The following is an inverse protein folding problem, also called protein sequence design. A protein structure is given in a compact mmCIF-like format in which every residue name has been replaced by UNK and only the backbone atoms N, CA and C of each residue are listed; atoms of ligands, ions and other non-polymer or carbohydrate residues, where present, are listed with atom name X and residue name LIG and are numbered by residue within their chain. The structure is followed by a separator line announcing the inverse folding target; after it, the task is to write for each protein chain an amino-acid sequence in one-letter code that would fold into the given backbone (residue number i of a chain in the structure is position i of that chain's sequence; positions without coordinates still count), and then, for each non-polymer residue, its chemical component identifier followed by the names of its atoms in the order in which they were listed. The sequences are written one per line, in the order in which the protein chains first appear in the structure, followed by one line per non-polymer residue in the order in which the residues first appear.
data_IF_774077830165
#
_entry.id   IF_774077830165
#
_cell.length_a   1.000
_cell.length_b   1.000
_cell.length_c   1.000
_cell.angle_alpha   90.00
_cell.angle_beta   90.00
_cell.angle_gamma   90.00
#
_symmetry.space_group_name_H-M   'P 1'
#
loop_
_entity.id
_entity.type
_entity.pdbx_description
1 polymer ?
#
# COMPACT_ATOMS: atom_id res chain seq x y z
N UNK A 1 2.42 -10.07 -23.15
CA UNK A 1 2.90 -8.61 -22.04
C UNK A 1 4.01 -8.77 -21.62
N UNK A 2 4.47 -7.14 -21.88
CA UNK A 2 5.99 -7.34 -21.49
C UNK A 2 6.13 -7.23 -20.22
N UNK A 3 7.47 -7.74 -19.74
CA UNK A 3 7.52 -7.46 -18.16
C UNK A 3 8.31 -5.89 -17.53
N UNK A 4 7.83 -5.59 -16.37
CA UNK A 4 8.06 -4.15 -15.76
C UNK A 4 9.61 -4.58 -15.79
N UNK A 5 10.23 -3.29 -15.83
CA UNK A 5 11.52 -2.90 -15.56
C UNK A 5 11.65 -2.26 -14.23
N UNK A 6 12.86 -2.66 -14.04
CA UNK A 6 13.06 -1.86 -12.34
C UNK A 6 14.10 -1.46 -12.28
N UNK A 7 13.77 -0.36 -11.43
CA UNK A 7 15.58 0.46 -10.59
C UNK A 7 16.38 -0.47 -10.11
N UNK A 8 18.02 -0.59 -10.44
CA UNK A 8 18.71 -1.64 -10.48
C UNK A 8 19.09 -2.10 -8.58
N UNK A 9 18.31 -1.39 -7.84
CA UNK A 9 18.05 -2.14 -6.85
C UNK A 9 17.25 -2.99 -5.83
N UNK A 10 15.90 -3.19 -7.21
CA UNK A 10 14.98 -4.22 -7.11
C UNK A 10 15.12 -5.26 -8.06
N UNK A 11 14.80 -6.41 -7.87
CA UNK A 11 15.08 -8.05 -8.47
C UNK A 11 12.97 -7.81 -8.82
N UNK A 12 12.87 -8.55 -10.28
CA UNK A 12 11.45 -8.33 -10.63
C UNK A 12 10.99 -10.19 -10.40
N UNK A 13 10.26 -10.52 -9.55
CA UNK A 13 9.96 -11.97 -9.87
C UNK A 13 8.58 -12.33 -10.23
N UNK A 14 7.38 -12.59 -11.52
CA UNK A 14 6.57 -12.80 -11.88
C UNK A 14 6.02 -14.08 -11.28
N UNK A 15 4.93 -13.88 -10.63
CA UNK A 15 4.09 -15.16 -9.77
C UNK A 15 3.80 -15.79 -11.22
N UNK A 16 3.77 -16.79 -10.59
CA UNK A 16 2.95 -18.02 -11.60
C UNK A 16 0.89 -17.87 -11.64
N UNK A 17 0.46 -18.62 -12.40
CA UNK A 17 -0.62 -18.38 -12.80
C UNK A 17 -1.24 -18.89 -11.18
N UNK A 18 -2.32 -18.04 -10.81
CA UNK A 18 -2.80 -18.81 -9.58
C UNK A 18 -1.99 -18.68 -8.16
N UNK A 19 -0.87 -18.16 -8.24
CA UNK A 19 -0.31 -17.84 -7.04
C UNK A 19 -0.21 -15.91 -6.64
N UNK A 20 -0.97 -16.34 -5.30
CA UNK A 20 -0.59 -14.87 -4.72
C UNK A 20 0.66 -14.46 -4.48
N UNK A 21 0.83 -12.87 -5.13
CA UNK A 21 2.32 -12.37 -4.84
C UNK A 21 2.22 -12.35 -3.92
N UNK A 22 1.75 -12.00 -2.58
CA UNK A 22 2.03 -11.02 -1.37
C UNK A 22 2.30 -12.95 -0.60
N UNK A 23 1.99 -13.80 -0.50
CA UNK A 23 2.41 -14.76 -0.33
C UNK A 23 3.32 -15.56 -0.63
N UNK A 24 3.72 -15.39 -2.14
CA UNK A 24 4.94 -16.07 -2.47
C UNK A 24 6.20 -14.82 -1.76
N UNK A 25 6.09 -13.04 -2.05
CA UNK A 25 6.90 -12.97 -1.13
C UNK A 25 7.36 -13.28 0.60
N UNK A 26 6.45 -13.13 1.23
CA UNK A 26 6.29 -13.96 2.71
C UNK A 26 7.35 -15.22 2.37
N UNK A 27 7.06 -16.42 1.74
CA UNK A 27 7.81 -17.59 1.08
C UNK A 27 8.89 -17.34 0.71
N UNK A 28 9.12 -16.36 0.44
CA UNK A 28 10.65 -16.17 -0.54
C UNK A 28 11.33 -15.24 0.58
N UNK A 29 10.88 -14.20 1.19
CA UNK A 29 11.64 -13.70 2.54
C UNK A 29 11.74 -14.78 3.54
N UNK A 30 11.44 -15.42 3.82
CA UNK A 30 10.88 -16.45 4.92
C UNK A 30 12.26 -17.31 4.24
N UNK A 31 12.65 -17.92 3.33
CA UNK A 31 13.86 -18.52 2.51
C UNK A 31 14.80 -17.47 2.57
N UNK A 32 15.39 -16.45 2.69
CA UNK A 32 16.34 -15.63 3.01
C UNK A 32 16.63 -14.96 1.59
N UNK A 33 15.38 -14.38 0.36
CA UNK A 33 15.61 -13.73 -0.12
C UNK A 33 16.22 -12.39 -0.01
N UNK A 34 16.99 -11.84 -1.14
CA UNK A 34 17.10 -10.22 -0.75
C UNK A 34 16.11 -9.05 -0.58
N UNK A 35 16.08 -8.11 0.24
CA UNK A 35 16.07 -7.00 0.27
C UNK A 35 15.83 -5.97 -1.28
N UNK A 36 14.74 -5.29 -1.42
CA UNK A 36 14.36 -5.56 -3.06
C UNK A 36 13.23 -6.18 -3.76
N UNK A 37 13.50 -7.64 -3.38
CA UNK A 37 12.47 -8.60 -4.68
C UNK A 37 11.37 -8.46 -4.60
N UNK A 38 10.51 -7.62 -5.83
CA UNK A 38 9.23 -7.40 -5.79
C UNK A 38 8.81 -8.46 -6.44
N UNK A 39 7.51 -9.09 -5.87
CA UNK A 39 7.02 -10.21 -6.72
C UNK A 39 5.75 -9.48 -7.63
N UNK A 40 5.42 -9.46 -8.53
CA UNK A 40 4.19 -9.12 -9.05
C UNK A 40 3.24 -10.59 -9.98
N UNK A 41 2.09 -10.05 -10.33
CA UNK A 41 1.46 -10.48 -11.02
C UNK A 41 0.58 -9.42 -12.07
N UNK A 42 0.06 -9.46 -13.24
CA UNK A 42 -0.78 -8.85 -14.21
C UNK A 42 -1.60 -9.36 -14.87
N UNK A 43 -2.65 -9.35 -14.70
CA UNK A 43 -3.87 -9.93 -15.15
C UNK A 43 -4.24 -8.97 -15.69
N UNK A 44 -5.78 -9.55 -16.69
CA UNK A 44 -6.97 -8.40 -17.39
C UNK A 44 -7.51 -7.32 -16.16
N UNK A 45 -8.01 -8.07 -15.38
CA UNK A 45 -8.54 -7.47 -14.19
C UNK A 45 -7.85 -7.14 -13.37
N UNK A 46 -7.07 -7.45 -12.91
CA UNK A 46 -6.30 -7.33 -11.35
C UNK A 46 -4.81 -7.31 -12.14
N UNK A 47 -4.02 -6.55 -10.50
CA UNK A 47 -2.70 -6.05 -10.67
C UNK A 47 -2.47 -6.35 -9.31
N UNK A 48 -1.20 -7.14 -9.14
CA UNK A 48 -0.96 -7.90 -7.33
C UNK A 48 0.54 -7.22 -7.09
N UNK A 49 1.25 -6.58 -6.44
CA UNK A 49 2.42 -6.83 -6.17
C UNK A 49 2.53 -6.69 -4.84
N UNK A 50 3.83 -7.51 -4.75
CA UNK A 50 4.05 -6.94 -3.08
C UNK A 50 6.18 -7.18 -2.97
N UNK A 51 6.21 -5.87 -2.57
CA UNK A 51 7.51 -5.89 -2.25
C UNK A 51 8.58 -6.49 -0.81
N UNK A 52 9.32 -6.90 -0.94
CA UNK A 52 10.18 -7.55 0.89
C UNK A 52 11.50 -6.38 0.60
N UNK A 53 11.18 -6.22 2.39
CA UNK A 53 12.06 -4.97 3.04
C UNK A 53 12.76 -6.09 4.27
N UNK A 54 14.47 -5.71 3.97
CA UNK A 54 15.25 -6.18 5.17
C UNK A 54 15.14 -4.96 5.75
N UNK A 55 14.54 -4.53 7.54
CA UNK A 55 14.53 -3.56 8.13
C UNK A 55 15.85 -3.68 8.77
N UNK A 56 15.91 -2.55 9.46
CA UNK A 56 17.53 -2.36 10.16
C UNK A 56 16.77 -1.44 11.15
N UNK A 57 15.85 -1.46 11.85
CA UNK A 57 15.15 -0.47 12.64
C UNK A 57 13.92 -1.69 12.87
N UNK A 58 13.54 -1.09 14.71
CA UNK A 58 12.12 -1.88 15.09
C UNK A 58 10.88 -2.12 14.03
N UNK A 59 10.60 -2.93 14.66
CA UNK A 59 9.05 -2.90 13.51
C UNK A 59 7.86 -1.95 13.56
N UNK A 60 7.87 -1.20 15.01
CA UNK A 60 7.25 0.11 15.36
C UNK A 60 7.61 1.07 13.93
N UNK A 61 8.63 1.10 13.52
CA UNK A 61 9.13 2.09 12.96
C UNK A 61 9.28 1.83 11.01
N UNK A 62 9.35 0.58 10.98
CA UNK A 62 9.80 -0.10 10.09
C UNK A 62 8.60 -0.50 9.13
N UNK A 63 7.30 -0.53 9.91
CA UNK A 63 5.67 -0.36 9.42
C UNK A 63 5.55 0.96 8.98
N UNK A 64 6.01 1.52 9.14
CA UNK A 64 6.18 3.32 7.91
C UNK A 64 6.19 2.39 6.26
N UNK A 65 6.86 1.68 6.03
CA UNK A 65 6.82 0.95 4.63
C UNK A 65 5.57 1.04 4.31
N UNK A 66 4.30 0.62 4.57
CA UNK A 66 3.18 0.55 4.35
C UNK A 66 2.81 1.52 3.99
N UNK A 67 2.47 3.08 4.37
CA UNK A 67 2.34 3.91 3.89
C UNK A 67 3.16 5.00 2.95
N UNK A 68 4.44 4.39 2.94
CA UNK A 68 5.40 4.63 1.83
C UNK A 68 5.15 4.23 0.96
N UNK A 69 4.72 3.03 0.43
CA UNK A 69 4.50 1.83 -0.37
C UNK A 69 2.70 2.41 -1.16
N UNK A 70 2.12 3.12 0.01
CA UNK A 70 1.19 3.84 -0.27
C UNK A 70 0.78 4.96 -1.35
N UNK A 71 1.84 6.32 -0.69
CA UNK A 71 2.19 7.17 -1.23
C UNK A 71 2.94 7.41 -2.48
N UNK A 72 3.97 6.34 -2.81
CA UNK A 72 4.68 5.83 -3.88
C UNK A 72 3.48 5.67 -4.74
N UNK A 73 2.13 4.76 -4.23
CA UNK A 73 1.35 4.24 -5.23
C UNK A 73 0.55 5.61 -6.05
N UNK A 74 0.35 6.31 -5.02
CA UNK A 74 -0.49 7.67 -5.11
C UNK A 74 0.63 8.54 -5.94
N UNK A 75 1.88 8.51 -5.84
CA UNK A 75 2.18 9.64 -6.72
C UNK A 75 2.29 8.60 -8.36
N UNK A 76 3.04 7.86 -8.36
CA UNK A 76 2.73 6.68 -9.68
C UNK A 76 1.23 6.53 -10.19
N UNK A 77 0.29 6.72 -9.65
CA UNK A 77 -0.65 6.77 -10.82
C UNK A 77 -1.25 8.40 -10.96
N UNK A 78 -0.49 9.29 -9.53
CA UNK A 78 -1.08 10.50 -10.54
C UNK A 78 0.13 10.99 -11.78
N UNK A 79 0.92 10.26 -11.37
CA UNK A 79 1.58 11.01 -13.29
C UNK A 79 1.55 9.74 -14.31
N UNK A 80 0.65 9.47 -14.21
CA UNK A 80 -0.23 8.28 -15.16
C UNK A 80 -1.56 8.71 -15.39
N UNK A 81 -2.27 8.53 -14.93
CA UNK A 81 -3.67 9.42 -15.38
C UNK A 81 -3.96 10.46 -14.94
N UNK A 82 -5.00 10.77 -15.61
CA UNK A 82 -5.96 11.93 -15.95
C UNK A 82 -5.39 13.02 -14.81
N UNK A 83 -5.59 14.14 -14.41
CA UNK A 83 -5.56 15.06 -13.55
C UNK A 83 -6.52 14.83 -12.74
N UNK A 84 -7.33 14.70 -13.41
CA UNK A 84 -8.90 15.02 -12.57
C UNK A 84 -9.14 13.50 -11.92
N UNK A 85 -8.85 12.34 -11.57
CA UNK A 85 -8.58 11.29 -11.48
C UNK A 85 -8.16 11.38 -9.28
N UNK A 86 -8.68 11.10 -8.63
CA UNK A 86 -8.01 11.83 -7.06
C UNK A 86 -8.10 9.96 -6.70
N UNK A 87 -6.83 9.96 -6.19
CA UNK A 87 -6.30 9.09 -4.85
C UNK A 87 -6.76 9.33 -3.63
N UNK A 88 -7.64 8.43 -2.62
CA UNK A 88 -7.56 8.16 -1.01
C UNK A 88 -7.19 7.16 -0.70
N UNK A 89 -6.79 7.41 0.20
CA UNK A 89 -5.80 6.00 1.37
C UNK A 89 -6.90 5.85 2.72
N UNK A 90 -7.04 4.95 2.77
CA UNK A 90 -7.80 4.12 4.38
C UNK A 90 -6.54 3.92 4.88
N UNK A 91 -6.50 4.36 6.12
CA UNK A 91 -5.83 3.79 7.37
C UNK A 91 -5.53 2.45 7.15
N UNK A 92 -6.33 1.65 6.93
CA UNK A 92 -6.98 -0.07 7.10
C UNK A 92 -6.38 -0.37 5.56
N UNK A 93 -5.45 0.52 4.83
CA UNK A 93 -4.79 -0.59 3.91
C UNK A 93 -5.64 0.03 2.61
N UNK A 94 -7.32 0.51 2.71
CA UNK A 94 -8.08 0.42 1.18
C UNK A 94 -7.70 1.41 0.41
N UNK A 95 -7.36 1.28 -1.08
CA UNK A 95 -7.18 2.49 -2.25
C UNK A 95 -8.37 2.92 -2.53
N UNK A 96 -8.89 4.02 -2.48
CA UNK A 96 -9.80 4.74 -3.18
C UNK A 96 -9.08 5.50 -4.37
N UNK A 97 -10.09 5.06 -5.71
CA UNK A 97 -9.74 6.47 -6.47
C UNK A 97 -11.92 6.92 -6.84
N UNK A 98 -11.13 7.91 -7.05
CA UNK A 98 -12.29 8.96 -7.32
C UNK A 98 -13.67 8.57 -6.13
N UNK A 99 -13.18 7.73 -5.22
CA UNK A 99 -14.03 7.98 -3.67
C UNK A 99 -14.32 6.55 -3.55
N UNK A 100 -14.36 5.53 -4.28
CA UNK A 100 -14.39 4.59 -4.66
C UNK A 100 -13.56 3.60 -4.27
N UNK A 101 -13.86 2.27 -3.20
CA UNK A 101 -12.72 1.40 -3.09
C UNK A 101 -12.19 0.54 -4.55
N UNK A 102 -11.09 0.79 -5.11
CA UNK A 102 -10.42 -0.15 -6.38
C UNK A 102 -9.52 -0.68 -5.42
N UNK A 103 -9.07 -0.78 -4.36
CA UNK A 103 -7.89 -1.93 -4.26
C UNK A 103 -7.73 -1.84 -2.27
N UNK A 104 -6.86 -2.78 -2.53
CA UNK A 104 -5.50 -2.85 -1.12
C UNK A 104 -4.60 -2.78 -1.06
N UNK A 105 -4.28 -2.48 0.39
CA UNK A 105 -2.61 -2.69 0.55
C UNK A 105 -2.56 -3.46 2.00
N UNK A 106 -1.68 -4.31 1.92
CA UNK A 106 -1.38 -5.24 3.17
C UNK A 106 0.16 -5.49 3.89
N UNK A 107 0.33 -6.14 5.00
CA UNK A 107 1.60 -5.91 5.02
C UNK A 107 1.67 -7.19 6.29
N UNK A 108 3.07 -8.00 5.79
CA UNK A 108 3.27 -8.87 7.17
C UNK A 108 4.72 -8.79 7.35
N UNK A 109 5.24 -9.39 8.35
CA UNK A 109 6.81 -9.21 9.12
C UNK A 109 7.31 -10.76 9.75
N UNK A 110 8.41 -10.70 9.95
CA UNK A 110 8.33 -12.18 10.47
C UNK A 110 8.64 -12.12 11.95
N UNK A 111 8.36 -10.76 12.73
CA UNK A 111 7.85 -10.30 13.85
C UNK A 111 6.61 -10.01 14.24
N UNK A 112 6.16 -10.35 15.14
CA UNK A 112 4.59 -8.81 15.52
C UNK A 112 4.98 -7.84 16.70
N UNK A 113 6.42 -8.47 17.18
CA UNK A 113 6.57 -7.63 18.48
C UNK A 113 7.36 -6.10 18.15
N UNK A 114 6.49 -5.22 18.44
CA UNK A 114 6.90 -3.74 18.07
C UNK A 114 8.49 -3.53 18.05
N UNK A 115 8.81 -3.81 19.66
CA UNK A 115 10.39 -3.68 19.90
C UNK A 115 11.56 -4.06 18.93
N UNK A 116 11.02 -5.39 18.38
CA UNK A 116 11.62 -5.93 17.94
C UNK A 116 12.19 -5.40 16.63
N UNK A 117 13.36 -6.05 15.36
CA UNK A 117 13.79 -5.54 14.43
C UNK A 117 13.83 -6.66 13.87
N UNK A 118 12.30 -7.24 12.40
CA UNK A 118 12.22 -8.47 12.16
C UNK A 118 12.81 -8.44 11.02
N UNK A 119 13.24 -9.68 10.38
CA UNK A 119 14.17 -10.86 9.94
C UNK A 119 14.12 -9.76 8.22
N UNK A 120 12.25 -9.75 7.97
CA UNK A 120 12.11 -9.16 7.03
C UNK A 120 10.54 -8.70 7.37
N UNK A 121 10.48 -7.65 6.12
CA UNK A 121 8.76 -7.19 6.17
C UNK A 121 8.14 -6.99 4.31
N UNK A 122 6.98 -7.17 4.05
CA UNK A 122 6.77 -7.47 2.92
C UNK A 122 5.26 -6.27 3.02
N UNK A 123 5.46 -5.40 2.11
CA UNK A 123 3.96 -5.05 1.71
C UNK A 123 3.33 -5.14 0.57
N UNK A 124 2.55 -5.76 0.73
CA UNK A 124 1.45 -6.04 -0.99
C UNK A 124 0.68 -4.84 -1.22
N UNK A 125 0.24 -4.80 -2.45
CA UNK A 125 -1.17 -4.07 -2.84
C UNK A 125 -1.55 -4.79 -4.14
N UNK A 126 -3.05 -4.87 -3.98
CA UNK A 126 -3.59 -4.84 -5.24
C UNK A 126 -4.78 -4.28 -5.54
N UNK A 127 -4.73 -4.11 -6.59
CA UNK A 127 -5.99 -3.17 -7.51
C UNK A 127 -6.43 -3.70 -8.63
N UNK A 128 -8.00 -3.71 -8.39
CA UNK A 128 -8.75 -3.78 -9.71
C UNK A 128 -8.89 -2.90 -10.82
N UNK A 129 -8.45 -3.53 -12.36
CA UNK A 129 -8.17 -2.71 -13.11
C UNK A 129 -10.10 -3.27 -14.12
N UNK A 130 -10.22 -4.35 -14.35
CA UNK A 130 -11.44 -4.48 -14.46
C UNK A 130 -12.44 -4.96 -13.60
N UNK A 131 -13.87 -3.86 -13.52
CA UNK A 131 -15.07 -4.27 -13.11
C UNK A 131 -15.32 -6.04 -12.81
N UNK A 132 -16.14 -6.58 -11.67
CA UNK A 132 -15.85 -8.13 -11.42
C UNK A 132 -17.32 -8.36 -11.81
N UNK A 133 -18.45 -7.19 -11.91
CA UNK A 133 -19.81 -7.40 -11.83
C UNK A 133 -20.11 -6.52 -13.33
N UNK A 134 -21.14 -7.29 -14.21
CA UNK A 134 -21.85 -6.11 -15.34
C UNK A 134 -22.80 -5.54 -15.06
N UNK A 135 -23.05 -5.62 -13.19
CA UNK A 135 -24.13 -4.97 -12.89
C UNK A 135 -23.32 -3.63 -11.94
N UNK A 136 -23.19 -2.19 -12.39
CA UNK A 136 -22.08 -1.57 -11.88
C UNK A 136 -22.81 -0.53 -10.54
N UNK A 137 -24.22 -0.21 -10.81
CA UNK A 137 -25.05 0.10 -9.51
C UNK A 137 -25.83 -0.48 -8.26
N UNK A 138 -24.92 -1.89 -8.56
CA UNK A 138 -24.96 -2.91 -7.46
C UNK A 138 -23.68 -2.71 -6.19
N UNK A 139 -22.83 -1.80 -6.82
CA UNK A 139 -22.14 -1.65 -5.86
C UNK A 139 -21.44 -0.50 -5.84
N UNK A 140 -21.87 0.40 -5.52
CA UNK A 140 -21.51 2.20 -5.82
C UNK A 140 -20.18 2.34 -5.20
N UNK A 141 -20.03 1.77 -3.77
CA UNK A 141 -18.62 1.76 -3.30
C UNK A 141 -17.66 1.10 -4.00
N UNK A 142 -17.67 0.49 -4.71
CA UNK A 142 -16.77 -0.26 -5.47
C UNK A 142 -16.29 -0.02 -6.61
N UNK A 143 -14.87 0.13 -6.97
CA UNK A 143 -14.54 0.28 -8.64
C UNK A 143 -13.94 -0.09 -8.95
N UNK A 144 -13.20 0.23 -10.68
CA UNK A 144 -12.18 -0.88 -11.21
C UNK A 144 -11.27 0.80 -11.87
N UNK A 145 -9.75 0.44 -11.76
CA UNK A 145 -9.01 1.49 -12.36
C UNK A 145 -9.54 1.98 -13.75
N UNK A 146 -9.80 1.07 -14.87
CA UNK A 146 -10.35 1.64 -16.39
C UNK A 146 -12.08 2.19 -15.77
N UNK A 147 -12.70 1.65 -15.09
CA UNK A 147 -14.02 2.96 -14.93
C UNK A 147 -13.56 4.22 -14.47
N UNK A 148 -12.78 4.20 -14.04
CA UNK A 148 -12.59 5.86 -13.48
C UNK A 148 -11.58 6.76 -14.40
N UNK A 149 -11.86 6.11 -15.74
CA UNK A 149 -11.09 7.20 -16.46
C UNK A 149 -10.08 6.73 -16.92
N UNK A 150 -9.10 5.82 -16.27
CA UNK A 150 -7.83 5.35 -16.53
C UNK A 150 -7.72 4.17 -17.53
N UNK A 151 -8.53 4.06 -18.03
CA UNK A 151 -8.09 3.00 -19.22
C UNK A 151 -6.83 2.79 -20.44
N UNK A 152 -6.68 4.32 -20.68
CA UNK A 152 -5.08 3.97 -21.27
C UNK A 152 -3.95 3.70 -19.98
N UNK A 153 -3.96 3.92 -18.74
CA UNK A 153 -2.60 3.62 -18.48
C UNK A 153 -2.41 2.16 -17.90
N UNK A 154 -1.74 2.09 -18.77
CA UNK A 154 -0.81 0.75 -18.89
C UNK A 154 -0.12 -0.15 -17.34
N UNK A 155 -0.77 -0.86 -16.52
CA UNK A 155 -0.66 -1.99 -15.50
C UNK A 155 0.72 -2.16 -15.48
N UNK A 156 1.80 -2.32 -16.33
CA UNK A 156 3.22 -2.72 -16.39
C UNK A 156 3.82 -1.37 -15.92
N UNK A 157 3.26 -0.60 -17.00
CA UNK A 157 3.96 1.18 -16.62
C UNK A 157 3.76 1.55 -15.12
N UNK A 158 2.39 0.85 -14.25
CA UNK A 158 2.16 1.74 -13.13
C UNK A 158 3.19 1.19 -11.94
N UNK A 159 3.37 0.02 -12.08
CA UNK A 159 4.26 -1.10 -11.98
C UNK A 159 5.89 -0.29 -11.49
N UNK A 160 6.44 -0.15 -13.03
CA UNK A 160 7.26 0.44 -12.95
C UNK A 160 7.95 1.99 -12.35
N UNK A 161 6.43 2.89 -12.49
CA UNK A 161 6.26 3.59 -11.80
C UNK A 161 6.37 3.82 -10.78
N UNK A 162 5.21 3.05 -9.97
CA UNK A 162 5.39 3.03 -8.51
C UNK A 162 6.75 2.47 -8.05
N UNK A 163 7.49 1.85 -8.77
CA UNK A 163 9.15 1.33 -8.18
C UNK A 163 10.07 2.04 -7.96
N UNK A 164 9.96 3.38 -8.71
CA UNK A 164 10.80 4.45 -8.94
C UNK A 164 10.14 5.68 -7.48
N UNK A 165 8.92 5.73 -7.45
CA UNK A 165 8.52 6.64 -6.28
C UNK A 165 8.87 5.95 -5.11
N UNK A 166 8.18 4.99 -4.77
CA UNK A 166 9.05 3.75 -3.71
C UNK A 166 9.90 3.89 -2.97
N UNK A 167 10.86 4.48 -4.22
CA UNK A 167 12.47 4.19 -3.87
C UNK A 167 12.87 5.62 -3.52
N UNK A 168 12.28 6.56 -4.03
CA UNK A 168 12.57 7.91 -3.83
C UNK A 168 12.06 8.44 -2.28
N UNK A 169 10.63 7.82 -2.06
CA UNK A 169 9.98 8.19 -0.63
C UNK A 169 10.89 7.29 0.25
N UNK A 170 11.71 5.70 0.27
CA UNK A 170 12.16 4.79 0.71
C UNK A 170 13.74 5.74 0.88
N UNK A 171 14.35 6.55 0.50
CA UNK A 171 15.61 7.44 0.11
C UNK A 171 15.30 8.56 1.31
N UNK A 172 14.52 9.60 0.53
CA UNK A 172 13.68 10.25 1.49
C UNK A 172 13.71 9.71 3.12
N UNK A 173 13.08 8.65 3.40
CA UNK A 173 12.51 8.39 4.55
C UNK A 173 14.01 8.19 5.63
N UNK A 174 14.67 7.73 5.27
CA UNK A 174 16.23 6.98 5.48
C UNK A 174 17.00 8.30 6.15
N UNK A 175 16.95 9.53 5.01
CA UNK A 175 17.86 10.87 5.39
C UNK A 175 16.79 11.35 6.46
N UNK A 176 15.50 12.06 6.32
CA UNK A 176 14.68 12.46 7.19
C UNK A 176 13.48 12.91 8.01
N UNK A 177 13.59 11.19 8.34
CA UNK A 177 12.62 9.93 8.97
C UNK A 177 11.04 10.07 9.18
N UNK A 178 9.92 10.25 9.74
CA UNK A 178 8.64 9.97 9.31
C UNK A 178 8.06 11.46 9.05
N UNK A 179 8.36 12.57 9.21
CA UNK A 179 7.99 13.75 8.94
C UNK A 179 7.15 14.10 7.36
N UNK A 180 8.17 14.12 6.61
CA UNK A 180 7.91 14.18 5.50
C UNK A 180 7.00 13.36 4.68
N UNK A 181 7.32 11.86 5.24
CA UNK A 181 6.01 10.67 4.25
C UNK A 181 4.75 11.64 5.09
N UNK A 182 4.47 11.27 6.23
CA UNK A 182 3.40 11.99 7.64
C UNK A 182 2.79 12.75 6.77
N UNK A 183 3.61 14.18 6.15
CA UNK A 183 2.62 14.89 6.13
C UNK A 183 1.90 14.82 4.62
N UNK A 184 2.71 14.17 3.88
CA UNK A 184 2.04 13.34 1.80
C UNK A 184 0.61 12.30 2.61
N UNK A 185 1.03 11.51 3.82
CA UNK A 185 -0.14 10.32 3.95
C UNK A 185 -1.00 11.35 4.71
N UNK A 186 -0.91 11.95 5.68
CA UNK A 186 -2.47 13.18 5.83
C UNK A 186 -3.01 13.52 5.21
N UNK A 187 -2.51 14.23 3.52
CA UNK A 187 -3.00 14.69 2.88
C UNK A 187 -4.00 13.82 1.88
N UNK A 188 -3.79 12.35 2.09
CA UNK A 188 -4.06 11.75 1.19
C UNK A 188 -4.98 10.61 2.48
N UNK A 189 -5.27 10.82 3.50
CA UNK A 189 -6.07 10.05 4.16
C UNK A 189 -7.38 10.25 4.02
N UNK A 190 -8.77 8.96 3.91
CA UNK A 190 -9.90 10.26 3.90
C UNK A 190 -10.26 9.20 5.06
N UNK A 191 -11.73 9.94 5.83
CA UNK A 191 -12.19 9.72 6.51
C UNK A 191 -11.94 10.33 7.54
N UNK A 192 -11.17 11.17 7.76
CA UNK A 192 -10.22 11.97 9.09
C UNK A 192 -11.81 12.83 8.92
N UNK A 193 -12.37 13.69 10.40
CA UNK A 193 -12.81 13.72 11.29
C UNK A 193 -14.50 12.51 10.91
N UNK A 194 -14.62 11.52 10.59
CA UNK A 194 -15.49 11.00 10.53
C UNK A 194 -15.75 9.95 11.79
N UNK A 195 -16.89 9.78 11.91
CA UNK A 195 -17.47 8.24 13.20
C UNK A 195 -16.91 7.03 12.25
N UNK A 196 -15.79 6.49 13.09
CA UNK A 196 -15.91 4.65 13.04
C UNK A 196 -17.02 4.18 14.15
N UNK A 197 -17.51 3.15 12.99
CA UNK A 197 -18.41 2.57 13.95
C UNK A 197 -17.97 1.77 15.27
N UNK A 198 -18.70 2.02 16.31
CA UNK A 198 -18.55 1.63 17.37
C UNK A 198 -17.13 1.98 18.01
N UNK A 199 -16.54 2.59 17.54
CA UNK A 199 -15.14 2.90 18.20
C UNK A 199 -14.79 4.59 18.48
N UNK A 200 -15.84 5.51 18.22
CA UNK A 200 -15.54 6.85 18.29
C UNK A 200 -15.39 7.86 16.25
N UNK A 201 -14.52 8.65 16.95
CA UNK A 201 -13.97 9.30 16.09
C UNK A 201 -12.74 9.69 15.23
N UNK A 202 -12.61 9.42 13.99
CA UNK A 202 -11.27 9.18 13.26
C UNK A 202 -10.72 10.74 13.45
N UNK A 203 -9.51 11.41 14.02
CA UNK A 203 -8.65 12.32 14.36
C UNK A 203 -7.53 12.73 13.40
N UNK A 204 -7.08 11.60 12.60
CA UNK A 204 -5.69 11.29 11.76
C UNK A 204 -4.86 10.52 12.51
N UNK A 205 -3.56 10.33 11.97
CA UNK A 205 -2.43 9.80 12.29
C UNK A 205 -1.57 10.27 13.19
N UNK A 206 -0.93 9.97 14.23
CA UNK A 206 0.63 10.43 15.36
C UNK A 206 1.84 9.97 14.17
N UNK A 207 2.73 10.63 14.61
CA UNK A 207 4.06 10.50 13.97
C UNK A 207 4.25 9.06 13.43
N UNK A 208 4.09 7.99 14.00
CA UNK A 208 4.19 6.69 13.84
C UNK A 208 3.43 6.09 13.19
N UNK A 209 2.70 6.74 12.33
CA UNK A 209 1.11 6.67 11.91
C UNK A 209 0.03 5.87 12.43
N UNK A 210 0.13 5.85 13.48
CA UNK A 210 -0.66 5.03 14.70
C UNK A 210 -2.41 6.13 14.40
N UNK A 211 -3.25 5.42 14.21
CA UNK A 211 -4.57 5.91 14.39
C UNK A 211 -5.35 6.76 15.38
N UNK A 212 -5.56 8.00 15.66
CA UNK A 212 -6.15 8.70 16.95
C UNK A 212 -7.39 8.20 16.66
N UNK A 213 -8.28 8.14 17.72
CA UNK A 213 -9.32 7.60 17.46
C UNK A 213 -10.12 8.83 19.14
N UNK A 214 -11.01 9.78 19.13
CA UNK A 214 -11.81 10.00 20.28
C UNK A 214 -12.85 9.01 20.53
N UNK A 215 -12.66 8.93 21.53
CA UNK A 215 -14.28 8.38 22.58
C UNK A 215 -14.92 9.14 23.25
N UNK A 216 -15.51 10.20 23.12
CA UNK A 216 -15.83 10.85 24.56
C UNK A 216 -14.88 12.02 24.46
N UNK A 217 -14.73 12.20 25.80
CA UNK A 217 -13.31 13.35 26.23
C UNK A 217 -11.66 12.26 26.22
N UNK A 218 -11.56 11.23 25.60
CA UNK A 218 -9.99 10.72 25.70
C UNK A 218 -9.91 10.41 24.22
N UNK A 219 -8.92 10.11 23.84
CA UNK A 219 -8.18 10.10 22.61
C UNK A 219 -7.39 8.10 22.86
N UNK A 220 -7.26 7.67 22.14
CA UNK A 220 -6.60 6.46 21.98
C UNK A 220 -5.97 6.70 20.53
N UNK A 221 -4.67 5.55 20.71
CA UNK A 221 -3.88 5.49 19.77
C UNK A 221 -4.44 4.00 19.04
N UNK A 222 -4.32 3.55 17.70
CA UNK A 222 -4.40 2.53 17.62
C UNK A 222 -3.20 2.37 16.84
N UNK A 223 -2.22 1.26 16.78
CA UNK A 223 -1.16 1.74 16.38
C UNK A 223 -0.83 0.84 15.30
N UNK A 224 -0.49 1.22 13.98
CA UNK A 224 -0.19 0.76 12.55
C UNK A 224 0.28 -0.78 12.83
N UNK A 225 1.17 -1.35 13.34
CA UNK A 225 1.37 -2.66 13.78
C UNK A 225 -0.24 -3.67 13.59
N UNK A 226 -0.95 -3.23 14.12
CA UNK A 226 -2.47 -3.87 14.18
C UNK A 226 -2.83 -4.43 12.59
N UNK A 227 -2.38 -4.00 11.45
CA UNK A 227 -2.19 -4.10 10.40
C UNK A 227 -2.02 -5.31 10.10
N UNK A 228 -0.72 -5.49 10.81
CA UNK A 228 -0.01 -7.10 10.39
C UNK A 228 -0.98 -8.20 10.12
N UNK A 229 -1.08 -8.79 8.50
CA UNK A 229 -1.41 -10.01 8.68
C UNK A 229 -0.72 -10.91 9.19
N UNK A 230 -1.41 -12.13 9.46
CA UNK A 230 -1.20 -12.83 10.09
C UNK A 230 -0.80 -14.06 9.62
N UNK A 231 0.74 -14.49 9.56
CA UNK A 231 1.36 -15.52 9.20
C UNK A 231 1.14 -16.87 9.25
#
# INVERSE_FOLDING_TARGET
MSHPVFPPLLSGHPAKAGEDPFEKAQAMAALGCDGGTVVYSIQADRLRVAIVFAPEVPLQDAIAMLPLCAVGFQNALGALAPPEVAVHLGWDGVICVNGAKCGTMKVAASSAEAGEIPDWLVVGWELALLPTSDAPGETPDVTALYDEGCADVSATQLVESWSRHMLTWLNRWQEEGNAPLHAEWMGLLRGVGEPIADSGVFLGTDERFGMLIREGAETQIRPLTELLETV
#
